data_IF_606211246756
#
_entry.id   IF_606211246756
#
_cell.length_a   1.000
_cell.length_b   1.000
_cell.length_c   1.000
_cell.angle_alpha   90.00
_cell.angle_beta   90.00
_cell.angle_gamma   90.00
#
_symmetry.space_group_name_H-M   'P 1'
#
loop_
_entity.id
_entity.type
_entity.pdbx_description
1 polymer ?
#
# COMPACT_ATOMS: atom_id res chain seq x y z
N UNK A 1 -15.78 6.49 3.13
CA UNK A 1 -14.45 6.37 4.28
C UNK A 1 -13.98 7.41 4.04
N UNK A 2 -13.68 7.77 4.85
CA UNK A 2 -13.00 9.51 5.21
C UNK A 2 -11.92 10.09 4.39
N UNK A 3 -12.50 11.21 3.66
CA UNK A 3 -11.10 11.89 2.75
C UNK A 3 -11.16 13.09 4.36
N UNK A 4 -10.63 12.96 5.50
CA UNK A 4 -9.97 13.50 6.15
C UNK A 4 -9.01 13.81 5.23
N UNK A 5 -8.56 15.28 4.90
CA UNK A 5 -7.58 16.17 3.93
C UNK A 5 -6.16 15.78 4.39
N UNK A 6 -5.91 14.74 3.48
CA UNK A 6 -4.67 14.32 3.32
C UNK A 6 -4.13 14.98 2.33
N UNK A 7 -2.98 15.92 3.28
CA UNK A 7 -1.78 16.50 2.12
C UNK A 7 -0.87 16.00 2.39
N UNK A 8 0.12 15.97 1.71
CA UNK A 8 1.30 15.47 1.40
C UNK A 8 2.23 16.69 2.31
N UNK A 9 3.29 15.46 3.59
CA UNK A 9 4.27 16.00 4.44
C UNK A 9 4.85 16.69 3.72
N UNK A 10 5.52 16.26 2.63
CA UNK A 10 6.97 16.42 1.78
C UNK A 10 6.64 17.74 1.08
N UNK A 11 5.20 18.25 0.05
CA UNK A 11 5.28 18.86 -0.79
C UNK A 11 3.64 19.58 -1.01
N UNK A 12 2.54 19.23 0.09
CA UNK A 12 2.03 20.14 -0.14
C UNK A 12 0.60 19.76 -1.10
N UNK A 13 0.94 18.91 -1.71
CA UNK A 13 -0.07 18.22 -2.49
C UNK A 13 -0.76 17.51 -1.93
N UNK A 14 -2.60 17.79 -2.16
CA UNK A 14 -3.31 16.62 -1.65
C UNK A 14 -3.19 15.41 -2.98
N UNK A 15 -2.87 15.08 -3.73
CA UNK A 15 -3.08 14.38 -4.97
C UNK A 15 -2.35 12.88 -4.79
N UNK A 16 -3.07 12.19 -4.40
CA UNK A 16 -2.76 10.98 -3.96
C UNK A 16 -3.47 9.91 -4.98
N UNK A 17 -2.58 8.74 -5.54
CA UNK A 17 -3.00 7.81 -6.28
C UNK A 17 -2.12 6.37 -5.46
N UNK A 18 -3.26 5.22 -6.18
CA UNK A 18 -2.76 3.98 -5.66
C UNK A 18 -1.79 3.01 -6.68
N UNK A 19 -0.63 1.96 -5.96
CA UNK A 19 -0.27 1.46 -7.03
C UNK A 19 -0.01 -0.21 -6.27
N UNK A 20 0.10 -1.06 -6.59
CA UNK A 20 0.61 -2.54 -6.35
C UNK A 20 1.98 -3.03 -6.81
N UNK A 21 2.30 -3.61 -6.41
CA UNK A 21 3.70 -4.47 -6.71
C UNK A 21 3.19 -5.57 -7.74
N UNK A 22 3.04 -5.83 -8.99
CA UNK A 22 2.29 -7.39 -9.78
C UNK A 22 3.42 -7.84 -9.87
N UNK A 23 4.55 -7.48 -10.46
CA UNK A 23 5.94 -8.61 -10.44
C UNK A 23 6.84 -8.62 -9.36
N UNK A 24 7.15 -9.85 -8.87
CA UNK A 24 8.04 -10.55 -7.72
C UNK A 24 6.98 -11.08 -6.49
N UNK A 25 7.96 -11.27 -5.63
CA UNK A 25 7.23 -11.58 -4.25
C UNK A 25 6.84 -10.49 -3.27
N UNK A 26 6.34 -9.47 -4.01
CA UNK A 26 6.11 -8.41 -3.23
C UNK A 26 5.23 -8.40 -2.07
N UNK A 27 4.34 -9.50 -2.35
CA UNK A 27 2.27 -9.96 -1.58
C UNK A 27 3.78 -10.33 -0.15
N UNK A 28 2.66 -9.71 0.96
CA UNK A 28 3.20 -10.16 2.25
C UNK A 28 2.52 -11.31 2.84
N UNK A 29 3.61 -12.23 3.41
CA UNK A 29 3.59 -13.56 3.39
C UNK A 29 3.51 -13.82 4.98
N UNK A 30 2.70 -14.96 5.43
CA UNK A 30 2.20 -15.11 6.76
C UNK A 30 3.43 -16.27 7.32
N UNK A 31 4.11 -16.00 8.38
CA UNK A 31 5.38 -16.49 8.80
C UNK A 31 4.83 -18.05 8.95
N UNK A 32 5.80 -18.75 8.46
CA UNK A 32 5.79 -20.25 9.14
C UNK A 32 4.91 -20.91 8.08
N UNK A 33 4.12 -20.05 7.02
CA UNK A 33 3.24 -21.03 6.06
C UNK A 33 4.13 -20.75 4.79
N UNK A 34 5.27 -21.43 4.02
CA UNK A 34 5.94 -21.34 2.75
C UNK A 34 5.23 -21.81 1.86
N UNK A 35 3.67 -22.39 1.75
CA UNK A 35 3.21 -22.44 0.98
C UNK A 35 2.11 -21.51 0.46
N UNK A 36 2.01 -20.44 1.53
CA UNK A 36 0.74 -19.43 0.96
C UNK A 36 1.08 -18.52 0.03
N UNK A 37 0.56 -17.74 -0.64
CA UNK A 37 0.21 -17.02 -1.86
C UNK A 37 0.22 -15.93 -1.13
N UNK A 38 0.01 -15.34 0.37
CA UNK A 38 0.08 -13.44 1.09
C UNK A 38 -1.21 -13.27 0.55
N UNK A 39 -0.53 -12.35 0.69
CA UNK A 39 -1.45 -10.94 0.52
C UNK A 39 -0.88 -9.74 -0.72
N UNK A 40 -1.39 -9.30 -1.56
CA UNK A 40 -0.90 -8.41 -2.29
C UNK A 40 -0.88 -6.78 -1.54
N UNK A 41 -0.16 -6.00 -1.31
CA UNK A 41 0.55 -5.08 -0.97
C UNK A 41 0.00 -3.74 -1.68
N UNK A 42 -0.90 -2.75 -1.16
CA UNK A 42 -1.17 -1.98 -1.89
C UNK A 42 -0.73 -0.07 -1.49
N UNK A 43 -0.11 0.40 -2.03
CA UNK A 43 0.61 1.51 -1.43
C UNK A 43 -0.18 2.49 -2.24
N UNK A 44 -0.17 3.77 -1.04
CA UNK A 44 -1.26 4.87 -1.71
C UNK A 44 -0.16 5.99 -1.41
N UNK A 45 0.40 6.24 -2.41
CA UNK A 45 1.19 7.44 -2.48
C UNK A 45 0.74 8.97 -3.38
N UNK A 46 1.79 9.88 -2.84
CA UNK A 46 1.83 11.30 -3.54
C UNK A 46 1.91 11.01 -4.85
N UNK A 47 1.04 11.40 -5.73
CA UNK A 47 1.36 11.42 -7.22
C UNK A 47 2.19 12.25 -7.44
N UNK A 48 2.37 13.37 -6.76
CA UNK A 48 3.25 14.55 -7.35
C UNK A 48 4.86 14.35 -6.77
N UNK A 49 5.43 13.59 -5.56
CA UNK A 49 6.26 13.24 -5.58
C UNK A 49 6.78 12.22 -4.58
N UNK A 50 5.93 11.85 -4.83
CA UNK A 50 6.52 9.88 -4.46
C UNK A 50 6.46 9.59 -2.86
N UNK A 51 5.95 10.41 -2.09
CA UNK A 51 5.77 10.37 -0.97
C UNK A 51 4.97 9.23 -0.23
N UNK A 52 4.84 7.96 0.26
CA UNK A 52 4.53 7.10 0.42
C UNK A 52 3.39 7.47 1.47
N UNK A 53 1.90 7.68 1.80
CA UNK A 53 1.18 8.12 2.66
C UNK A 53 0.37 6.72 3.05
N UNK A 54 0.82 6.04 3.28
CA UNK A 54 0.04 4.24 3.82
C UNK A 54 0.11 3.39 2.48
N UNK A 55 0.74 2.06 3.37
CA UNK A 55 0.92 0.71 2.83
C UNK A 55 -0.60 0.42 3.63
N UNK A 56 -1.16 -0.91 2.65
CA UNK A 56 -2.09 -1.36 2.92
C UNK A 56 -2.34 -3.06 2.51
N UNK A 57 -2.13 -3.72 3.36
CA UNK A 57 -2.95 -5.70 3.11
C UNK A 57 -3.74 -5.64 2.40
N UNK A 58 -4.30 -5.81 1.26
CA UNK A 58 -5.35 -6.53 0.54
C UNK A 58 -6.09 -7.47 1.06
N UNK A 59 -5.88 -8.16 1.65
CA UNK A 59 -6.65 -9.79 2.15
C UNK A 59 -5.90 -9.87 3.44
N UNK A 60 -6.34 -9.29 4.58
CA UNK A 60 -5.57 -9.54 5.77
C UNK A 60 -5.92 -10.63 6.81
N UNK A 61 -7.20 -11.31 6.28
CA UNK A 61 -7.69 -12.60 6.99
C UNK A 61 -7.32 -13.51 6.87
N UNK A 62 -6.52 -13.31 5.80
CA UNK A 62 -5.53 -14.28 5.18
C UNK A 62 -4.44 -15.10 6.17
N UNK A 63 -4.07 -13.95 7.24
CA UNK A 63 -2.90 -14.46 8.26
C UNK A 63 -3.65 -14.52 9.39
#
# INVERSE_FOLDING_TARGET
>A
MKQENRVCKTCGSSNFTEGEMRNGYANVMPIGKPFSFGSPVIFIFCKQCGEVASIIIEKPEKF
#
